data_IF_021102205019
#
_entry.id   IF_021102205019
#
_cell.length_a   1.000
_cell.length_b   1.000
_cell.length_c   1.000
_cell.angle_alpha   90.00
_cell.angle_beta   90.00
_cell.angle_gamma   90.00
#
_symmetry.space_group_name_H-M   'P 1'
#
loop_
_entity.id
_entity.type
_entity.pdbx_description
1 polymer ?
#
# COMPACT_ATOMS: atom_id res chain seq x y z
N UNK A 1 -15.92 10.58 -49.07
CA UNK A 1 -14.27 10.12 -49.03
C UNK A 1 -14.07 11.57 -48.80
N UNK A 2 -13.42 12.29 -47.93
CA UNK A 2 -12.50 13.37 -47.96
C UNK A 2 -11.83 13.60 -47.13
N UNK A 3 -10.72 13.45 -47.20
CA UNK A 3 -9.65 13.96 -46.54
C UNK A 3 -9.33 15.20 -46.10
N UNK A 4 -9.59 15.77 -45.11
CA UNK A 4 -9.16 17.00 -43.97
C UNK A 4 -8.01 17.16 -43.74
N UNK A 5 -6.83 17.93 -44.81
CA UNK A 5 -6.09 18.17 -44.11
C UNK A 5 -5.93 19.57 -43.15
N UNK A 6 -6.18 19.68 -41.90
CA UNK A 6 -5.53 21.04 -41.18
C UNK A 6 -3.87 20.81 -41.02
N UNK A 7 -3.67 22.64 -41.65
CA UNK A 7 -2.58 22.98 -41.45
C UNK A 7 -2.33 23.58 -39.80
N UNK A 8 -1.34 23.30 -39.26
CA UNK A 8 -0.79 23.95 -38.22
C UNK A 8 -0.30 25.08 -38.40
N UNK A 9 -0.96 26.72 -37.57
CA UNK A 9 -0.42 27.94 -37.85
C UNK A 9 0.66 27.73 -36.66
N UNK A 10 1.73 28.13 -36.47
CA UNK A 10 2.25 28.50 -35.18
C UNK A 10 3.12 29.90 -35.24
N UNK A 11 2.49 30.51 -33.88
CA UNK A 11 2.53 32.12 -33.43
C UNK A 11 3.58 32.01 -31.94
N UNK A 12 4.66 32.25 -32.72
CA UNK A 12 5.83 32.49 -31.47
C UNK A 12 5.61 34.22 -30.99
N UNK A 13 5.01 34.41 -29.64
CA UNK A 13 5.92 36.02 -28.87
C UNK A 13 5.59 35.27 -27.85
N UNK A 14 6.29 35.93 -26.96
CA UNK A 14 7.01 37.12 -25.90
C UNK A 14 7.47 36.82 -24.73
N UNK A 15 8.34 37.01 -24.57
CA UNK A 15 9.25 37.06 -23.36
C UNK A 15 9.13 38.31 -22.82
N UNK A 16 8.28 38.19 -21.57
CA UNK A 16 8.70 39.35 -20.36
C UNK A 16 8.91 38.88 -19.11
N UNK A 17 10.06 39.22 -18.42
CA UNK A 17 10.73 38.97 -17.58
C UNK A 17 10.35 40.26 -16.55
N UNK A 18 9.28 39.91 -15.34
CA UNK A 18 8.92 40.91 -14.32
C UNK A 18 9.35 39.86 -13.10
N UNK A 19 10.30 40.53 -12.67
CA UNK A 19 10.59 40.41 -10.92
C UNK A 19 9.31 40.86 -10.12
N UNK A 20 9.14 40.36 -9.52
CA UNK A 20 8.72 40.70 -8.50
C UNK A 20 8.18 39.66 -6.79
N UNK A 21 8.49 40.56 -5.65
CA UNK A 21 8.76 40.25 -4.67
C UNK A 21 8.56 38.96 -3.62
N UNK A 22 8.94 38.56 -2.83
CA UNK A 22 8.61 37.79 -1.77
C UNK A 22 6.63 38.28 -1.11
N UNK A 23 6.02 37.59 -1.29
CA UNK A 23 4.53 37.54 -0.73
C UNK A 23 4.79 36.54 -0.43
N UNK A 24 5.21 36.12 1.05
CA UNK A 24 4.21 34.55 1.73
C UNK A 24 2.85 34.76 1.64
N UNK A 25 2.19 33.54 0.97
CA UNK A 25 0.78 33.35 1.35
C UNK A 25 0.44 33.42 2.82
N UNK A 26 -0.08 34.20 3.82
CA UNK A 26 -0.40 34.66 5.10
C UNK A 26 -1.76 33.33 5.04
N UNK A 27 -1.51 31.85 5.37
CA UNK A 27 -2.83 31.39 5.41
C UNK A 27 -3.72 31.59 6.49
N UNK A 28 -4.82 32.64 6.45
CA UNK A 28 -5.88 32.62 7.07
C UNK A 28 -6.80 31.61 7.85
N UNK A 29 -6.53 31.47 8.67
CA UNK A 29 -7.15 30.64 9.32
C UNK A 29 -8.68 30.95 9.22
N UNK A 30 -9.38 30.13 8.69
CA UNK A 30 -10.77 29.69 8.38
C UNK A 30 -11.22 28.78 9.23
N UNK A 31 -12.07 28.36 10.03
CA UNK A 31 -12.84 27.45 10.72
C UNK A 31 -11.87 26.03 11.16
N UNK A 32 -11.79 26.62 12.48
CA UNK A 32 -11.31 25.52 13.54
C UNK A 32 -12.82 24.75 13.97
N UNK A 33 -13.27 23.71 13.00
CA UNK A 33 -13.62 23.06 13.96
C UNK A 33 -12.91 22.22 14.92
N UNK A 34 -13.16 21.71 16.24
CA UNK A 34 -12.46 21.48 17.88
C UNK A 34 -13.09 19.66 16.71
N UNK A 35 -11.69 19.36 16.31
CA UNK A 35 -11.17 17.76 16.03
C UNK A 35 -10.70 17.60 17.24
N UNK A 36 -11.60 16.70 17.92
CA UNK A 36 -11.71 16.28 18.73
C UNK A 36 -10.18 15.43 19.10
N UNK A 37 -9.08 16.21 19.43
CA UNK A 37 -7.21 15.65 19.64
C UNK A 37 -7.41 14.49 20.69
N UNK A 38 -8.50 13.45 20.91
CA UNK A 38 -8.49 12.60 21.49
C UNK A 38 -7.57 10.77 21.18
N UNK A 39 -6.99 10.91 20.47
CA UNK A 39 -6.51 9.47 19.67
C UNK A 39 -4.91 10.19 19.63
N UNK A 40 -4.42 11.03 19.97
CA UNK A 40 -2.89 11.46 19.83
C UNK A 40 -2.10 10.95 21.37
N UNK A 41 -2.35 10.76 22.85
CA UNK A 41 -2.70 10.69 23.89
C UNK A 41 -2.31 8.92 24.57
N UNK A 42 -2.68 8.16 23.67
CA UNK A 42 -2.84 6.90 23.95
C UNK A 42 -1.57 5.88 23.16
N UNK A 43 -0.65 6.54 22.80
CA UNK A 43 0.20 5.82 22.48
C UNK A 43 1.68 5.78 24.00
N UNK A 44 1.57 6.87 24.60
CA UNK A 44 2.86 6.59 24.94
C UNK A 44 3.41 5.98 26.07
N UNK A 45 2.75 4.69 26.73
CA UNK A 45 3.34 3.90 27.31
C UNK A 45 3.28 2.57 26.30
N UNK A 46 4.53 1.82 26.19
CA UNK A 46 4.70 0.81 25.67
C UNK A 46 3.99 -0.65 25.98
N UNK A 47 4.13 -1.27 24.73
CA UNK A 47 3.03 -2.70 24.96
C UNK A 47 3.45 -3.30 26.35
N UNK A 48 1.72 -3.96 27.15
CA UNK A 48 1.80 -4.30 28.09
C UNK A 48 2.12 -5.91 28.60
N UNK A 49 2.53 -6.40 27.15
CA UNK A 49 2.52 -7.59 26.64
C UNK A 49 3.21 -7.97 25.30
N UNK A 50 3.28 -9.55 25.01
CA UNK A 50 3.45 -9.88 23.55
C UNK A 50 2.08 -9.82 22.86
N UNK A 51 0.98 -10.06 22.85
CA UNK A 51 0.07 -9.85 22.07
C UNK A 51 -0.63 -10.77 22.06
N UNK A 52 -0.17 -11.92 22.38
CA UNK A 52 -0.05 -13.12 21.71
C UNK A 52 -1.87 -13.91 22.04
N UNK A 53 -2.66 -13.58 22.98
CA UNK A 53 -4.40 -13.50 23.17
C UNK A 53 -4.91 -13.04 22.23
N UNK A 54 -5.01 -11.68 21.88
CA UNK A 54 -4.93 -10.74 20.74
C UNK A 54 -4.47 -11.58 19.18
N UNK A 55 -3.18 -12.18 18.97
CA UNK A 55 -2.41 -12.46 17.89
C UNK A 55 -3.38 -13.71 17.77
N UNK A 56 -3.67 -14.73 18.54
CA UNK A 56 -4.31 -16.09 18.39
C UNK A 56 -6.11 -15.72 17.78
N UNK A 57 -6.35 -14.88 18.69
CA UNK A 57 -8.39 -14.67 17.76
C UNK A 57 -7.51 -13.71 16.50
N UNK A 58 -6.63 -13.32 16.18
CA UNK A 58 -6.41 -12.60 14.46
C UNK A 58 -6.32 -13.79 13.88
N UNK A 59 -5.59 -14.62 14.20
CA UNK A 59 -5.11 -15.90 13.33
C UNK A 59 -5.64 -16.06 11.72
N UNK A 60 -6.77 -16.95 11.91
CA UNK A 60 -7.77 -17.54 11.45
C UNK A 60 -8.39 -16.44 10.22
N UNK A 61 -8.46 -14.96 10.65
CA UNK A 61 -8.76 -13.83 9.66
C UNK A 61 -7.33 -13.81 8.83
N UNK A 62 -5.97 -13.64 9.34
CA UNK A 62 -5.17 -13.51 8.50
C UNK A 62 -4.61 -14.26 7.48
N UNK A 63 -4.78 -15.75 8.05
CA UNK A 63 -4.66 -16.76 6.83
C UNK A 63 -5.30 -16.33 5.93
N UNK A 64 -6.78 -16.02 5.79
CA UNK A 64 -7.79 -15.79 5.00
C UNK A 64 -7.45 -14.49 3.86
N UNK A 65 -6.79 -13.85 4.69
CA UNK A 65 -6.70 -12.53 3.98
C UNK A 65 -4.87 -12.89 3.25
N UNK A 66 -4.43 -13.85 3.95
CA UNK A 66 -2.70 -13.94 3.02
C UNK A 66 -3.10 -14.96 1.58
N UNK A 67 -4.44 -15.48 1.95
CA UNK A 67 -4.23 -16.52 1.02
C UNK A 67 -4.94 -15.61 -0.63
N UNK A 68 -5.98 -15.38 0.02
CA UNK A 68 -6.88 -14.18 -1.04
C UNK A 68 -5.87 -13.03 -1.99
N UNK A 69 -4.63 -12.60 -1.08
CA UNK A 69 -3.70 -11.93 -1.61
C UNK A 69 -2.71 -12.48 -2.52
N UNK A 70 -2.19 -13.27 -2.26
CA UNK A 70 -1.57 -14.06 -2.91
C UNK A 70 -2.40 -14.75 -4.21
N UNK A 71 -3.86 -15.41 -3.79
CA UNK A 71 -4.44 -16.22 -4.97
C UNK A 71 -4.70 -14.77 -6.01
N UNK A 72 -4.65 -13.74 -5.77
CA UNK A 72 -4.66 -12.24 -6.44
C UNK A 72 -3.95 -12.05 -7.09
N UNK A 73 -2.56 -11.97 -7.18
CA UNK A 73 -1.61 -11.53 -7.37
C UNK A 73 -1.12 -12.47 -8.39
N UNK A 74 -0.81 -13.85 -8.04
CA UNK A 74 -0.78 -15.10 -8.72
C UNK A 74 -2.08 -15.10 -10.14
N UNK A 75 -3.14 -14.09 -9.94
CA UNK A 75 -3.79 -14.50 -10.88
C UNK A 75 -3.96 -13.77 -12.57
N UNK A 76 -4.88 -14.67 -13.00
CA UNK A 76 -4.52 -14.12 -15.14
C UNK A 76 -4.39 -12.82 -15.04
N UNK A 77 -3.88 -12.26 -15.94
CA UNK A 77 -3.74 -11.09 -16.65
C UNK A 77 -4.99 -10.30 -16.72
N UNK A 78 -6.49 -10.70 -17.08
CA UNK A 78 -7.47 -10.27 -16.76
C UNK A 78 -8.29 -10.30 -15.34
N UNK A 79 -7.17 -10.82 -14.18
CA UNK A 79 -7.53 -10.35 -12.94
C UNK A 79 -6.95 -8.98 -12.34
N UNK A 80 -7.18 -7.56 -12.43
CA UNK A 80 -6.65 -6.62 -11.97
C UNK A 80 -6.26 -6.72 -10.86
N UNK A 81 -5.01 -6.37 -10.35
CA UNK A 81 -3.77 -6.52 -9.09
C UNK A 81 -3.05 -7.63 -9.20
N UNK A 82 -3.28 -8.58 -10.04
CA UNK A 82 -2.55 -9.79 -10.48
C UNK A 82 -0.80 -9.11 -10.82
N UNK A 83 0.35 -9.70 -10.77
CA UNK A 83 1.65 -9.29 -11.57
C UNK A 83 1.23 -9.44 -12.59
N UNK A 84 0.77 -10.32 -13.56
CA UNK A 84 0.25 -10.67 -14.98
C UNK A 84 0.02 -9.29 -15.38
N UNK A 85 -1.84 -9.15 -14.88
CA UNK A 85 -1.76 -8.00 -15.48
C UNK A 85 -1.28 -6.36 -15.22
N UNK A 86 0.18 -6.25 -14.22
CA UNK A 86 0.80 -5.11 -14.50
C UNK A 86 1.57 -5.06 -15.70
N UNK A 87 2.26 -6.63 -15.58
CA UNK A 87 3.56 -6.83 -16.54
C UNK A 87 2.51 -6.53 -18.09
N UNK A 88 1.39 -6.51 -18.53
CA UNK A 88 0.99 -6.66 -19.88
C UNK A 88 0.29 -4.94 -19.94
N UNK A 89 0.40 -4.04 -18.74
CA UNK A 89 0.63 -2.80 -18.35
C UNK A 89 2.21 -2.03 -19.19
N UNK A 90 2.62 -2.79 -18.70
CA UNK A 90 4.03 -1.98 -18.98
C UNK A 90 4.33 -2.66 -19.96
N UNK A 91 4.30 -3.42 -20.75
CA UNK A 91 4.12 -3.72 -22.09
C UNK A 91 3.54 -2.50 -23.00
N UNK A 92 2.28 -2.52 -22.46
CA UNK A 92 1.40 -1.60 -23.55
C UNK A 92 1.91 0.10 -23.52
N UNK A 93 2.79 0.52 -22.05
CA UNK A 93 3.18 1.43 -22.20
C UNK A 93 3.87 1.66 -22.95
N UNK A 94 5.18 0.53 -23.00
CA UNK A 94 6.40 0.58 -24.18
C UNK A 94 6.29 0.47 -25.31
N UNK A 95 5.28 0.17 -25.69
CA UNK A 95 4.53 0.11 -27.31
C UNK A 95 3.81 1.91 -27.47
N UNK A 96 3.58 1.95 -26.48
CA UNK A 96 3.24 3.42 -26.66
C UNK A 96 4.19 4.62 -26.51
N UNK A 97 5.64 4.01 -26.05
CA UNK A 97 6.50 5.10 -26.41
C UNK A 97 6.27 5.93 -24.85
N UNK A 98 6.03 5.44 -23.82
CA UNK A 98 5.03 5.64 -22.27
C UNK A 98 6.55 5.68 -21.25
N UNK A 99 7.30 6.13 -21.80
CA UNK A 99 8.84 5.51 -20.89
C UNK A 99 8.98 5.56 -19.53
N UNK A 100 8.42 6.74 -19.06
CA UNK A 100 8.62 7.27 -17.71
C UNK A 100 7.24 6.80 -16.89
N UNK A 101 6.14 6.04 -17.86
CA UNK A 101 5.16 5.19 -17.15
C UNK A 101 5.03 3.82 -17.17
N UNK A 102 6.27 3.29 -18.65
CA UNK A 102 6.50 1.98 -17.88
C UNK A 102 7.50 1.91 -16.82
N UNK A 103 8.31 2.94 -16.52
CA UNK A 103 9.60 2.66 -15.19
C UNK A 103 8.71 2.50 -14.40
N UNK A 104 7.77 3.84 -14.26
CA UNK A 104 6.94 3.62 -12.99
C UNK A 104 5.63 2.39 -12.73
N UNK A 105 5.72 1.74 -13.25
CA UNK A 105 4.60 0.88 -13.51
C UNK A 105 5.77 -0.67 -13.03
N UNK A 106 7.00 -0.22 -13.76
CA UNK A 106 8.27 -1.62 -13.52
C UNK A 106 8.33 -1.64 -12.02
N UNK A 107 8.81 -0.07 -11.32
CA UNK A 107 9.21 -0.51 -9.99
C UNK A 107 7.87 -1.04 -8.91
N UNK A 108 6.48 -0.56 -9.30
CA UNK A 108 5.69 -0.89 -8.86
C UNK A 108 5.41 -2.39 -8.82
N UNK A 109 5.91 -2.98 -10.30
CA UNK A 109 5.84 -5.00 -10.55
C UNK A 109 7.18 -5.36 -9.65
N UNK A 110 8.44 -4.80 -9.21
CA UNK A 110 9.26 -5.02 -8.37
C UNK A 110 8.70 -5.21 -6.80
N UNK A 111 8.26 -4.20 -6.38
CA UNK A 111 8.08 -4.18 -4.95
C UNK A 111 6.88 -5.02 -4.92
N UNK A 112 5.97 -5.32 -5.68
CA UNK A 112 4.81 -6.19 -5.68
C UNK A 112 4.93 -8.03 -5.64
N UNK A 113 6.36 -8.33 -6.83
CA UNK A 113 6.84 -9.06 -6.27
C UNK A 113 7.52 -9.77 -5.22
N UNK A 114 8.08 -9.17 -4.35
CA UNK A 114 8.93 -8.71 -3.11
C UNK A 114 8.01 -9.15 -1.65
N UNK A 115 6.55 -8.13 -2.38
CA UNK A 115 5.64 -8.49 -1.72
C UNK A 115 4.95 -9.99 -1.42
N UNK A 116 4.99 -10.57 -2.48
CA UNK A 116 4.45 -11.98 -2.92
C UNK A 116 5.46 -12.89 -2.07
N UNK A 117 6.58 -12.90 -2.24
CA UNK A 117 7.48 -13.20 -1.72
C UNK A 117 7.83 -13.56 -0.17
N UNK A 118 7.61 -12.28 0.51
CA UNK A 118 6.76 -11.89 1.78
C UNK A 118 5.94 -12.79 2.40
N UNK A 119 4.64 -13.07 1.45
CA UNK A 119 3.62 -13.40 2.06
C UNK A 119 3.92 -14.55 1.99
N UNK A 120 4.38 -15.24 0.84
CA UNK A 120 4.65 -16.66 0.83
C UNK A 120 4.81 -17.61 2.24
N UNK A 121 6.42 -16.40 2.17
CA UNK A 121 7.19 -16.99 3.47
C UNK A 121 6.56 -16.87 4.99
N UNK A 122 5.60 -15.65 5.07
CA UNK A 122 4.73 -15.77 6.33
C UNK A 122 3.50 -16.66 6.61
N UNK A 123 3.13 -17.58 5.44
CA UNK A 123 2.61 -18.44 5.64
C UNK A 123 2.28 -19.31 6.53
N UNK A 124 3.48 -20.06 6.11
CA UNK A 124 3.83 -21.36 7.21
C UNK A 124 4.38 -20.73 8.95
N UNK A 125 4.83 -19.06 8.99
CA UNK A 125 4.78 -18.94 10.31
C UNK A 125 3.80 -18.67 10.72
N UNK A 126 2.40 -18.13 10.27
CA UNK A 126 1.62 -18.25 10.59
C UNK A 126 0.71 -18.84 10.93
N UNK A 127 0.93 -20.66 10.40
CA UNK A 127 0.34 -21.87 10.96
C UNK A 127 1.05 -22.10 12.40
N UNK A 128 2.54 -22.04 12.38
CA UNK A 128 3.06 -22.45 13.58
C UNK A 128 2.69 -21.67 14.76
N UNK A 129 2.34 -20.10 14.55
CA UNK A 129 1.82 -19.58 15.48
C UNK A 129 0.05 -20.01 15.79
N UNK A 130 -0.74 -20.50 14.70
CA UNK A 130 -2.01 -21.07 14.94
C UNK A 130 -2.11 -22.28 16.31
N UNK A 131 -0.80 -23.26 15.49
CA UNK A 131 -0.61 -24.42 16.01
C UNK A 131 -0.23 -24.20 17.72
N UNK A 132 0.67 -23.50 18.04
CA UNK A 132 1.14 -23.31 19.24
C UNK A 132 -0.47 -21.74 20.31
N UNK A 133 -0.97 -21.67 19.56
CA UNK A 133 -2.04 -21.02 20.06
C UNK A 133 -3.39 -22.10 20.30
N UNK A 134 -3.48 -23.02 19.65
CA UNK A 134 -4.17 -24.53 19.83
C UNK A 134 -3.61 -25.16 20.82
N UNK A 135 -2.39 -25.43 20.96
CA UNK A 135 -1.51 -25.55 22.71
C UNK A 135 -1.88 -25.08 23.79
N UNK A 136 -2.07 -23.61 23.91
CA UNK A 136 -1.71 -22.30 24.33
C UNK A 136 -3.31 -21.38 25.01
N UNK A 137 -4.07 -22.77 25.00
CA UNK A 137 -5.48 -21.85 25.42
C UNK A 137 -5.52 -20.41 24.47
N UNK A 138 -5.68 -20.20 23.05
CA UNK A 138 -6.01 -19.18 22.07
C UNK A 138 -5.12 -18.17 23.21
N UNK A 139 -3.43 -18.50 23.67
CA UNK A 139 -2.65 -17.58 24.42
C UNK A 139 -3.40 -16.90 25.38
N UNK A 140 -4.11 -17.79 26.54
CA UNK A 140 -4.13 -17.23 28.39
C UNK A 140 -3.41 -17.34 28.42
N UNK A 141 -2.48 -16.70 29.37
CA UNK A 141 -1.57 -16.39 30.22
C UNK A 141 -1.98 -18.03 31.21
N UNK A 142 -1.06 -18.86 31.04
CA UNK A 142 -1.82 -19.73 32.44
C UNK A 142 -1.37 -19.02 33.77
N UNK A 143 -2.43 -18.86 34.45
CA UNK A 143 -1.98 -18.32 36.00
C UNK A 143 -1.14 -18.98 36.96
N UNK A 144 -0.52 -19.79 36.40
CA UNK A 144 0.43 -21.08 37.25
C UNK A 144 1.77 -20.45 37.34
N UNK A 145 1.91 -19.49 36.44
CA UNK A 145 3.87 -18.77 36.36
C UNK A 145 3.90 -18.00 36.78
N UNK A 146 3.01 -17.35 38.23
CA UNK A 146 3.46 -16.37 38.97
C UNK A 146 3.31 -16.82 40.67
N UNK A 147 4.14 -18.25 40.74
CA UNK A 147 3.96 -18.47 42.13
C UNK A 147 5.85 -18.83 42.40
N UNK A 148 7.04 -18.63 42.03
CA UNK A 148 8.41 -18.94 42.22
C UNK A 148 9.20 -17.34 42.70
#
# INVERSE_FOLDING_TARGET
MQRRKATMTAALAGLVLATTAAAAPSFAAAGASPATSDSAAAHTKGPKGDGARKLCHRVPRLEKRIDRRIKRMEGPVARRGSLKFLEARIDNAKKANHTAIAKFLGDRLATRKELLASLKKKKPDLKDVATWCAANNGGAKDKTAATS
#
